data_IF_542747533543
#
_entry.id   IF_542747533543
#
_cell.length_a   1.000
_cell.length_b   1.000
_cell.length_c   1.000
_cell.angle_alpha   90.00
_cell.angle_beta   90.00
_cell.angle_gamma   90.00
#
_symmetry.space_group_name_H-M   'P 1'
#
loop_
_entity.id
_entity.type
_entity.pdbx_description
1 polymer ?
#
# COMPACT_ATOMS: atom_id res chain seq x y z
N UNK A 1 -51.55 34.35 -6.11
CA UNK A 1 -51.34 33.29 -5.90
C UNK A 1 -51.47 32.53 -7.10
N UNK A 2 -49.76 32.07 -7.95
CA UNK A 2 -49.51 31.65 -9.06
C UNK A 2 -50.07 30.14 -9.45
N UNK A 3 -50.73 29.37 -9.99
CA UNK A 3 -51.32 28.14 -10.22
C UNK A 3 -49.83 27.74 -10.91
N UNK A 4 -49.56 26.67 -10.13
CA UNK A 4 -48.54 25.60 -10.38
C UNK A 4 -48.83 24.69 -11.95
N UNK A 5 -48.64 24.54 -13.13
CA UNK A 5 -48.77 23.83 -14.31
C UNK A 5 -48.62 22.42 -14.01
N UNK A 6 -49.22 21.69 -14.20
CA UNK A 6 -48.66 20.05 -14.04
C UNK A 6 -47.99 19.43 -14.74
N UNK A 7 -47.75 20.28 -15.81
CA UNK A 7 -46.30 20.39 -16.95
C UNK A 7 -44.84 20.84 -16.11
N UNK A 8 -44.73 21.10 -15.31
CA UNK A 8 -44.23 21.79 -14.60
C UNK A 8 -43.64 20.80 -13.48
N UNK A 9 -44.64 20.65 -12.60
CA UNK A 9 -44.85 19.00 -11.82
C UNK A 9 -44.04 18.30 -11.94
N UNK A 10 -44.29 17.91 -13.13
CA UNK A 10 -44.00 16.47 -14.09
C UNK A 10 -42.40 16.79 -14.19
N UNK A 11 -42.18 17.63 -14.99
CA UNK A 11 -40.55 18.16 -15.49
C UNK A 11 -39.64 18.29 -14.32
N UNK A 12 -39.94 18.89 -13.17
CA UNK A 12 -39.58 18.86 -11.68
C UNK A 12 -39.02 17.86 -11.15
N UNK A 13 -40.27 16.96 -11.06
CA UNK A 13 -39.95 14.99 -10.62
C UNK A 13 -38.72 14.42 -11.77
N UNK A 14 -39.09 14.69 -12.84
CA UNK A 14 -38.54 14.11 -13.84
C UNK A 14 -36.88 14.87 -13.46
N UNK A 15 -36.56 15.87 -13.34
CA UNK A 15 -35.14 16.10 -12.89
C UNK A 15 -34.61 15.60 -11.64
N UNK A 16 -35.75 15.67 -10.67
CA UNK A 16 -35.13 14.99 -9.34
C UNK A 16 -34.93 14.01 -9.23
N UNK A 17 -35.44 12.67 -10.31
CA UNK A 17 -35.58 11.54 -10.49
C UNK A 17 -34.05 11.64 -11.25
N UNK A 18 -33.66 12.38 -12.09
CA UNK A 18 -32.82 12.00 -12.69
C UNK A 18 -31.18 12.31 -12.05
N UNK A 19 -31.48 13.55 -11.18
CA UNK A 19 -29.75 13.61 -9.82
C UNK A 19 -30.05 12.86 -8.95
N UNK A 20 -31.10 12.00 -8.39
CA UNK A 20 -30.91 10.91 -7.27
C UNK A 20 -30.43 9.90 -7.89
N UNK A 21 -31.20 9.30 -9.70
CA UNK A 21 -30.21 8.27 -9.97
C UNK A 21 -28.87 8.05 -10.14
N UNK A 22 -28.42 9.56 -10.65
CA UNK A 22 -27.26 9.34 -10.56
C UNK A 22 -26.12 9.76 -9.18
N UNK A 23 -26.57 10.29 -8.44
CA UNK A 23 -26.17 10.12 -7.21
C UNK A 23 -26.17 8.80 -6.49
N UNK A 24 -27.14 7.82 -6.49
CA UNK A 24 -27.39 6.18 -6.28
C UNK A 24 -26.61 5.56 -6.92
N UNK A 25 -26.06 5.69 -8.27
CA UNK A 25 -25.42 5.18 -8.89
C UNK A 25 -23.74 5.59 -9.23
N UNK A 26 -23.18 6.74 -8.29
CA UNK A 26 -22.11 7.12 -7.67
C UNK A 26 -21.63 6.54 -6.82
N UNK A 27 -22.93 6.62 -5.68
CA UNK A 27 -22.52 6.03 -4.58
C UNK A 27 -21.88 4.31 -4.65
N UNK A 28 -22.80 3.37 -5.43
CA UNK A 28 -22.99 2.75 -5.33
C UNK A 28 -21.72 2.13 -6.50
N UNK A 29 -21.16 2.83 -7.00
CA UNK A 29 -20.04 2.68 -7.97
C UNK A 29 -18.65 2.97 -6.89
N UNK A 30 -18.60 3.72 -6.40
CA UNK A 30 -17.25 3.95 -5.35
C UNK A 30 -17.74 2.98 -3.91
N UNK A 31 -18.85 2.72 -3.76
CA UNK A 31 -19.06 1.61 -2.63
C UNK A 31 -18.62 -0.08 -3.33
N UNK A 32 -18.77 -0.20 -4.58
CA UNK A 32 -18.36 -1.20 -5.38
C UNK A 32 -17.11 -1.08 -5.55
N UNK A 33 -16.39 -0.33 -6.29
CA UNK A 33 -15.17 -0.52 -6.79
C UNK A 33 -14.43 -0.28 -5.72
N UNK A 34 -14.56 0.46 -4.39
CA UNK A 34 -14.31 -0.16 -2.72
C UNK A 34 -13.85 -1.58 -2.51
N UNK A 35 -15.56 -2.14 -2.94
CA UNK A 35 -15.50 -3.46 -2.12
C UNK A 35 -15.52 -4.49 -3.07
N UNK A 36 -15.73 -4.40 -4.46
CA UNK A 36 -15.76 -5.58 -5.32
C UNK A 36 -14.05 -5.82 -5.99
N UNK A 37 -12.74 -4.82 -5.54
CA UNK A 37 -11.98 -5.57 -5.95
C UNK A 37 -10.83 -5.83 -5.14
N UNK A 38 -10.98 -6.03 -3.85
CA UNK A 38 -10.67 -6.66 -2.90
C UNK A 38 -11.50 -7.89 -2.34
N UNK A 39 -12.75 -8.35 -3.02
CA UNK A 39 -13.09 -9.71 -2.93
C UNK A 39 -12.08 -10.48 -3.76
N UNK A 40 -11.67 -10.73 -5.29
CA UNK A 40 -10.73 -11.34 -5.94
C UNK A 40 -9.24 -11.35 -5.41
N UNK A 41 -9.25 -11.14 -3.83
CA UNK A 41 -7.78 -10.83 -3.52
C UNK A 41 -7.70 -11.64 -1.92
N UNK A 42 -8.06 -12.78 -1.48
CA UNK A 42 -7.79 -12.95 -0.26
C UNK A 42 -9.20 -13.14 1.22
N UNK A 43 -9.25 -14.44 1.67
CA UNK A 43 -10.69 -14.47 2.33
C UNK A 43 -10.00 -13.93 3.50
N UNK A 44 -10.45 -12.56 4.14
CA UNK A 44 -10.40 -12.29 5.03
C UNK A 44 -12.40 -11.45 5.52
N UNK A 45 -12.96 -12.23 6.30
CA UNK A 45 -14.14 -12.09 6.64
C UNK A 45 -14.34 -10.31 7.44
N UNK A 46 -14.26 -9.20 7.30
CA UNK A 46 -14.61 -8.33 7.49
C UNK A 46 -15.83 -7.87 7.79
N UNK A 47 -16.60 -7.80 8.71
CA UNK A 47 -17.80 -7.12 8.89
C UNK A 47 -17.29 -5.93 9.08
N UNK A 48 -17.37 -4.79 8.53
CA UNK A 48 -17.33 -3.65 8.44
C UNK A 48 -18.43 -3.03 9.59
N UNK A 49 -17.98 -2.82 10.77
CA UNK A 49 -18.16 -1.32 11.50
C UNK A 49 -17.20 -0.52 11.82
N UNK A 50 -17.75 0.58 11.29
CA UNK A 50 -17.11 1.86 11.78
C UNK A 50 -16.69 1.76 13.69
N UNK A 51 -15.26 1.46 13.54
CA UNK A 51 -14.86 0.86 14.89
C UNK A 51 -13.42 1.82 14.89
N UNK A 52 -12.76 2.30 15.53
CA UNK A 52 -11.52 2.85 15.71
C UNK A 52 -10.37 2.12 15.58
N UNK A 53 -9.36 2.64 14.63
CA UNK A 53 -8.45 1.18 13.70
C UNK A 53 -7.99 0.18 14.73
N UNK A 54 -8.16 -0.93 13.96
CA UNK A 54 -7.90 -2.27 14.91
C UNK A 54 -6.59 -2.70 14.99
N UNK A 55 -6.43 -2.20 15.95
CA UNK A 55 -4.81 -2.46 16.54
C UNK A 55 -4.53 -3.80 15.97
N UNK A 56 -3.46 -4.01 14.92
CA UNK A 56 -3.61 -5.97 14.86
C UNK A 56 -2.46 -6.09 16.05
N UNK A 57 -3.40 -6.79 16.52
CA UNK A 57 -2.57 -8.16 17.78
C UNK A 57 -1.35 -8.70 17.27
N UNK A 58 0.21 -8.73 17.85
CA UNK A 58 0.85 -9.60 17.89
C UNK A 58 0.09 -10.78 17.95
N UNK A 59 0.20 -11.92 17.14
CA UNK A 59 0.11 -13.55 17.18
C UNK A 59 0.70 -13.67 18.11
N UNK A 60 -0.03 -15.38 18.92
CA UNK A 60 0.29 -15.40 20.13
C UNK A 60 1.43 -16.29 19.91
N UNK A 61 1.72 -16.62 18.96
CA UNK A 61 2.67 -17.87 18.18
C UNK A 61 4.13 -17.37 18.70
N UNK A 62 4.15 -15.55 17.70
CA UNK A 62 5.30 -14.99 17.89
C UNK A 62 5.65 -14.48 19.23
N UNK A 63 4.29 -13.97 20.33
CA UNK A 63 4.92 -13.88 21.52
C UNK A 63 5.65 -15.36 22.21
N UNK A 64 5.24 -16.07 21.66
CA UNK A 64 6.52 -17.51 22.84
C UNK A 64 8.09 -17.44 21.77
N UNK A 65 8.28 -17.16 21.23
CA UNK A 65 9.54 -16.64 20.39
C UNK A 65 10.56 -15.14 21.46
N UNK A 66 10.50 -15.38 22.51
CA UNK A 66 10.98 -14.63 23.50
C UNK A 66 12.44 -14.88 23.73
N UNK A 67 13.22 -15.62 23.76
CA UNK A 67 14.76 -15.78 23.64
C UNK A 67 15.30 -15.34 22.71
N UNK A 68 15.08 -14.56 21.86
CA UNK A 68 16.08 -14.05 20.85
C UNK A 68 16.09 -12.87 20.64
N UNK A 69 16.82 -11.98 20.52
CA UNK A 69 17.08 -10.30 20.82
C UNK A 69 16.19 -10.23 19.21
N UNK A 70 15.26 -9.52 19.19
CA UNK A 70 14.70 -8.68 18.43
C UNK A 70 15.24 -7.93 17.89
N UNK A 71 15.94 -8.18 16.58
CA UNK A 71 16.75 -7.06 15.64
C UNK A 71 15.77 -6.13 14.38
N UNK A 72 15.68 -4.91 14.18
CA UNK A 72 15.24 -3.77 13.56
C UNK A 72 15.30 -4.49 11.89
N UNK A 73 14.40 -4.97 10.78
CA UNK A 73 14.56 -5.14 9.45
C UNK A 73 14.27 -3.88 9.11
N UNK A 74 15.12 -3.18 8.30
CA UNK A 74 15.02 -2.17 7.93
C UNK A 74 14.56 -2.06 5.84
N UNK A 75 13.56 -1.32 5.76
CA UNK A 75 13.01 -1.79 4.23
C UNK A 75 13.00 -0.36 3.47
N UNK A 76 13.10 -0.03 2.56
CA UNK A 76 13.28 0.81 1.83
C UNK A 76 12.57 0.21 0.32
N UNK A 77 11.72 1.63 -0.32
CA UNK A 77 11.50 1.55 -1.43
C UNK A 77 12.28 2.48 -2.28
N UNK A 78 12.77 1.96 -3.61
CA UNK A 78 13.65 2.40 -3.87
C UNK A 78 13.12 2.42 -6.04
N UNK A 79 13.47 3.27 -6.45
CA UNK A 79 13.59 3.93 -8.46
C UNK A 79 15.28 3.16 -8.53
N UNK A 80 15.06 3.30 -9.80
CA UNK A 80 16.13 3.40 -10.96
C UNK A 80 16.84 4.55 -10.83
N UNK A 81 16.52 5.53 -10.65
CA UNK A 81 17.11 6.80 -10.95
C UNK A 81 17.97 7.02 -10.04
N UNK A 82 18.87 8.09 -10.86
CA UNK A 82 20.02 8.66 -10.42
C UNK A 82 20.18 9.19 -8.59
N UNK A 83 18.92 9.67 -8.55
CA UNK A 83 18.54 10.57 -7.66
C UNK A 83 18.41 9.12 -6.35
N UNK A 84 17.65 8.44 -6.33
CA UNK A 84 17.30 7.65 -5.63
C UNK A 84 18.42 6.26 -5.29
N UNK A 85 19.01 6.54 -6.31
CA UNK A 85 20.43 5.48 -5.79
C UNK A 85 21.26 6.04 -5.09
N UNK A 86 21.46 7.37 -5.11
CA UNK A 86 22.71 8.02 -4.34
C UNK A 86 21.49 8.18 -2.84
N UNK A 87 20.52 8.72 -2.72
CA UNK A 87 20.03 8.68 -1.62
C UNK A 87 19.78 7.24 -1.00
N UNK A 88 19.87 5.99 -1.30
CA UNK A 88 20.06 4.69 -0.99
C UNK A 88 21.33 4.15 -0.78
N UNK A 89 22.61 4.75 -1.33
CA UNK A 89 23.65 4.59 -0.90
C UNK A 89 24.16 4.69 0.54
N UNK A 90 23.68 6.58 0.57
CA UNK A 90 23.80 6.98 1.82
C UNK A 90 23.00 6.51 3.17
N UNK A 91 21.89 5.89 2.79
CA UNK A 91 21.14 5.80 4.15
C UNK A 91 21.45 4.14 3.80
N UNK A 92 22.09 2.98 3.06
CA UNK A 92 22.74 2.18 3.61
C UNK A 92 23.93 2.41 4.45
N UNK A 93 25.07 3.62 3.62
CA UNK A 93 26.18 3.95 4.60
C UNK A 93 26.13 3.60 6.20
N UNK A 94 24.96 4.87 6.39
CA UNK A 94 25.09 5.24 8.02
C UNK A 94 24.22 3.55 8.51
N UNK A 95 23.41 2.84 7.73
CA UNK A 95 22.67 1.77 8.48
C UNK A 95 24.38 1.13 8.78
N UNK A 96 24.90 0.37 7.99
CA UNK A 96 26.13 -0.28 8.36
C UNK A 96 26.81 0.32 9.50
N UNK A 97 27.40 1.43 9.38
CA UNK A 97 27.60 2.65 10.96
C UNK A 97 26.94 2.38 11.97
N UNK A 98 25.84 1.73 11.77
CA UNK A 98 24.93 1.90 12.95
C UNK A 98 24.99 0.17 13.31
N UNK A 99 24.80 -0.40 12.09
CA UNK A 99 25.00 -1.96 12.93
C UNK A 99 26.53 -2.21 13.50
N UNK A 100 27.14 -1.74 13.02
CA UNK A 100 28.39 -2.20 13.28
C UNK A 100 29.15 -1.65 15.16
N UNK A 101 28.09 -0.86 15.52
CA UNK A 101 28.37 -0.43 16.80
C UNK A 101 27.92 -1.83 18.16
N UNK A 102 28.81 -1.30 19.21
CA UNK A 102 28.36 -2.55 19.93
C UNK A 102 26.77 -2.51 21.07
N UNK A 103 26.32 -3.42 20.91
CA UNK A 103 24.98 -3.46 21.37
C UNK A 103 23.81 -2.97 20.48
N UNK A 104 23.97 -2.88 18.63
CA UNK A 104 23.02 -2.55 18.22
C UNK A 104 21.87 -3.48 17.80
N UNK A 105 20.57 -3.02 18.05
CA UNK A 105 19.70 -3.75 17.25
C UNK A 105 19.33 -3.26 15.84
N UNK A 106 20.41 -3.31 15.18
CA UNK A 106 20.06 -3.19 13.53
C UNK A 106 20.17 -4.54 13.08
N UNK A 107 19.16 -5.08 12.13
CA UNK A 107 19.16 -6.71 11.93
C UNK A 107 19.50 -6.19 10.28
N UNK A 108 18.62 -6.78 9.19
CA UNK A 108 18.90 -6.67 8.19
C UNK A 108 18.36 -5.11 7.53
N UNK A 109 19.09 -5.29 6.15
CA UNK A 109 18.51 -4.08 5.60
C UNK A 109 17.99 -4.79 3.88
N UNK A 110 16.97 -4.27 3.51
CA UNK A 110 16.37 -4.74 2.06
C UNK A 110 15.95 -3.60 1.61
N UNK A 111 16.62 -3.38 -0.01
CA UNK A 111 16.13 -2.26 -0.81
C UNK A 111 15.30 -2.71 -2.14
N UNK A 112 13.94 -2.29 -1.54
CA UNK A 112 12.69 -3.03 -2.59
C UNK A 112 12.90 -1.91 -3.83
N UNK A 113 13.26 -2.69 -4.98
CA UNK A 113 13.50 -1.82 -6.58
C UNK A 113 12.44 -1.93 -7.03
N UNK A 114 10.84 -1.12 -7.38
CA UNK A 114 10.39 -1.31 -7.99
C UNK A 114 10.02 -1.13 -9.46
N UNK A 115 11.19 -0.92 -10.18
CA UNK A 115 11.45 -0.09 -11.68
C UNK A 115 11.09 -1.52 -12.38
N UNK A 116 10.84 -2.53 -11.51
CA UNK A 116 10.92 -3.78 -12.79
C UNK A 116 12.11 -4.51 -12.93
N UNK A 117 13.30 -4.03 -13.06
CA UNK A 117 14.23 -4.35 -13.29
C UNK A 117 15.40 -4.13 -12.86
N UNK A 118 16.80 -5.45 -12.63
CA UNK A 118 18.26 -5.25 -11.55
C UNK A 118 18.87 -4.11 -12.02
N UNK A 119 19.29 -3.07 -11.20
CA UNK A 119 20.34 -2.15 -11.03
C UNK A 119 21.40 -2.61 -10.52
N UNK A 120 22.88 -1.81 -11.11
CA UNK A 120 23.62 -1.93 -10.29
C UNK A 120 23.94 -1.25 -9.05
N UNK A 121 22.77 -1.17 -8.38
CA UNK A 121 23.44 -1.18 -6.79
C UNK A 121 22.93 -2.75 -6.02
N UNK A 122 22.49 -3.24 -7.20
CA UNK A 122 22.26 -5.24 -6.14
C UNK A 122 23.62 -5.52 -5.55
N UNK A 123 24.74 -5.31 -6.49
CA UNK A 123 25.59 -5.72 -5.88
C UNK A 123 26.73 -4.92 -4.83
N UNK A 124 26.20 -4.21 -4.52
CA UNK A 124 26.22 -3.50 -3.10
C UNK A 124 25.31 -3.31 -1.86
N UNK A 125 24.03 -3.45 -1.72
CA UNK A 125 23.22 -3.28 -1.52
C UNK A 125 22.06 -4.18 -1.38
N UNK A 126 21.70 -5.41 -0.47
CA UNK A 126 20.70 -6.59 -0.35
C UNK A 126 19.36 -5.60 -1.01
N UNK A 127 18.91 -6.11 -2.49
CA UNK A 127 17.96 -5.78 -3.19
C UNK A 127 16.68 -6.56 -3.53
N UNK A 128 15.62 -6.49 -3.37
CA UNK A 128 14.68 -7.64 -3.46
C UNK A 128 13.92 -6.56 -4.87
N UNK A 129 13.56 -6.76 -6.26
CA UNK A 129 13.17 -6.45 -7.05
C UNK A 129 11.63 -7.25 -7.23
N UNK A 130 10.98 -6.03 -7.54
CA UNK A 130 9.32 -6.18 -7.93
C UNK A 130 8.60 -5.16 -9.07
N UNK A 131 7.67 -5.81 -9.40
CA UNK A 131 7.12 -5.38 -10.37
C UNK A 131 6.74 -4.56 -10.24
N UNK A 132 6.50 -3.36 -11.25
CA UNK A 132 5.89 -1.49 -11.05
C UNK A 132 4.25 -2.25 -11.30
N UNK A 133 4.13 -1.19 -11.01
CA UNK A 133 1.88 -0.87 -10.95
C UNK A 133 1.82 -1.51 -12.23
N UNK A 134 0.48 -2.58 -13.26
CA UNK A 134 0.24 -2.35 -14.21
C UNK A 134 -0.31 -0.61 -14.40
N UNK A 135 0.32 -0.54 -15.74
CA UNK A 135 -0.28 0.94 -16.77
C UNK A 135 -1.55 0.96 -16.44
N UNK A 136 -2.13 2.19 -15.95
CA UNK A 136 -3.42 2.64 -16.41
C UNK A 136 -3.97 2.89 -14.49
N UNK A 137 -3.13 1.95 -13.94
CA UNK A 137 -3.66 1.56 -12.29
C UNK A 137 -4.06 2.65 -11.26
N UNK A 138 -2.57 3.03 -11.39
CA UNK A 138 -2.15 4.13 -11.37
C UNK A 138 -3.03 6.09 -10.83
N UNK A 139 -3.60 5.85 -12.14
CA UNK A 139 -4.60 6.74 -12.70
C UNK A 139 -3.69 8.23 -12.74
N UNK A 140 -2.71 8.57 -12.84
CA UNK A 140 -1.49 9.36 -13.07
C UNK A 140 -1.18 9.88 -11.73
N UNK A 141 -1.09 8.92 -10.44
CA UNK A 141 -0.52 8.96 -9.21
C UNK A 141 0.56 7.71 -8.90
N UNK A 142 1.41 7.85 -9.74
CA UNK A 142 2.44 7.53 -9.97
C UNK A 142 3.29 6.80 -8.51
N UNK A 143 3.14 7.35 -7.21
CA UNK A 143 3.40 6.75 -6.07
C UNK A 143 3.34 5.93 -5.76
N UNK A 144 2.08 5.57 -6.27
CA UNK A 144 1.48 4.42 -5.84
C UNK A 144 2.35 2.75 -5.99
N UNK A 145 3.33 3.13 -6.81
CA UNK A 145 4.64 2.17 -6.89
C UNK A 145 5.10 1.48 -5.75
N UNK A 146 5.27 2.54 -4.51
CA UNK A 146 5.78 2.26 -3.36
C UNK A 146 4.94 1.20 -2.48
N UNK A 147 3.95 1.59 -1.68
CA UNK A 147 2.92 0.74 -1.23
C UNK A 147 2.82 -0.69 -2.18
N UNK A 148 2.44 -0.79 -3.34
CA UNK A 148 2.68 -1.39 -4.41
C UNK A 148 3.85 -2.63 -4.35
N UNK A 149 4.80 -2.19 -3.92
CA UNK A 149 6.37 -3.20 -4.19
C UNK A 149 6.31 -3.81 -2.53
N UNK A 150 6.02 -2.86 -1.53
CA UNK A 150 5.94 -3.39 -0.21
C UNK A 150 4.48 -4.51 0.07
N UNK A 151 3.82 -4.57 -0.36
CA UNK A 151 2.97 -6.01 -0.70
C UNK A 151 3.52 -7.28 -1.53
N UNK A 152 3.87 -6.68 -2.56
CA UNK A 152 5.05 -7.54 -3.47
C UNK A 152 5.67 -8.76 -2.62
N UNK A 153 6.65 -8.07 -1.74
CA UNK A 153 8.13 -8.20 -0.95
C UNK A 153 7.40 -8.70 0.31
N UNK A 154 5.89 -8.19 1.14
CA UNK A 154 5.67 -9.00 2.62
C UNK A 154 5.30 -10.46 1.56
N UNK A 155 4.47 -10.88 0.34
CA UNK A 155 3.42 -11.53 -0.09
C UNK A 155 4.98 -12.86 -0.86
N UNK A 156 5.96 -11.97 -1.67
CA UNK A 156 6.86 -13.07 -2.23
C UNK A 156 8.40 -13.41 -1.75
N UNK A 157 8.53 -12.03 -0.91
CA UNK A 157 9.90 -12.54 0.20
C UNK A 157 9.78 -13.49 0.77
N UNK A 158 11.34 -14.41 1.29
CA UNK A 158 11.85 -15.03 2.26
C UNK A 158 12.36 -14.15 3.33
N UNK A 159 12.10 -13.36 4.12
CA UNK A 159 12.57 -13.16 5.01
C UNK A 159 13.09 -13.33 6.53
N UNK A 160 14.51 -13.78 6.10
CA UNK A 160 15.30 -14.75 7.28
C UNK A 160 15.49 -13.66 8.69
N UNK A 161 14.99 -13.82 9.75
CA UNK A 161 15.23 -13.37 10.80
C UNK A 161 16.10 -14.12 11.35
N UNK A 162 17.53 -12.80 12.06
CA UNK A 162 18.65 -13.68 12.27
C UNK A 162 18.29 -13.51 14.20
#
# INVERSE_FOLDING_TARGET
MGRVTPVFLFLLSLVFSFATYNLITMITRYTTVGFGRWKAGGLVSLNTQLGPDPIIHMPENLRKIKSKKKLFHIALTATDSPYSKWQCRIMYYWYRKKKDLPGSEMGKFTRILHSGSPDNLMDEIPTFVVDPLPDGLDRGYIVLNRPWAFVQWLGKATIEEE
#
